data_IF_963670147572
#
_entry.id   IF_963670147572
#
_cell.length_a   1.000
_cell.length_b   1.000
_cell.length_c   1.000
_cell.angle_alpha   90.00
_cell.angle_beta   90.00
_cell.angle_gamma   90.00
#
_symmetry.space_group_name_H-M   'P 1'
#
loop_
_entity.id
_entity.type
_entity.pdbx_description
1 polymer ?
#
# COMPACT_ATOMS: atom_id res chain seq x y z
N UNK A 1 -24.00 -12.50 9.92
CA UNK A 1 -24.87 -12.88 10.99
C UNK A 1 -24.09 -14.24 11.59
N UNK A 2 -24.28 -15.56 10.74
CA UNK A 2 -23.26 -16.84 10.44
C UNK A 2 -22.17 -16.54 10.79
N UNK A 3 -21.60 -15.88 9.92
CA UNK A 3 -20.24 -15.75 10.30
C UNK A 3 -19.60 -14.41 11.52
N UNK A 4 -20.03 -14.01 11.85
CA UNK A 4 -19.74 -13.31 13.34
C UNK A 4 -20.11 -14.48 14.13
N UNK A 5 -20.95 -15.08 14.14
CA UNK A 5 -21.09 -15.65 15.42
C UNK A 5 -19.67 -16.95 15.20
N UNK A 6 -19.36 -17.59 14.65
CA UNK A 6 -18.52 -18.67 14.15
C UNK A 6 -17.46 -17.86 14.94
N UNK A 7 -16.95 -16.74 14.20
CA UNK A 7 -15.92 -16.04 14.69
C UNK A 7 -15.72 -15.87 16.07
N UNK A 8 -16.83 -14.94 16.70
CA UNK A 8 -17.01 -15.14 18.14
C UNK A 8 -16.83 -16.12 19.08
N UNK A 9 -17.71 -17.79 18.60
CA UNK A 9 -16.94 -18.89 19.21
C UNK A 9 -15.80 -19.72 18.92
N UNK A 10 -15.20 -19.16 17.83
CA UNK A 10 -14.08 -19.65 18.03
C UNK A 10 -13.01 -18.85 18.75
N UNK A 11 -12.86 -17.40 18.43
CA UNK A 11 -11.86 -16.41 19.59
C UNK A 11 -12.18 -16.75 21.11
N UNK A 12 -13.44 -17.23 21.65
CA UNK A 12 -13.59 -17.26 23.07
C UNK A 12 -12.62 -18.64 23.77
N UNK A 13 -12.48 -19.60 22.75
CA UNK A 13 -11.55 -20.82 22.56
C UNK A 13 -10.08 -20.40 22.30
N UNK A 14 -9.73 -19.72 21.58
CA UNK A 14 -8.44 -19.23 21.14
C UNK A 14 -7.37 -19.22 22.42
N UNK A 15 -6.11 -20.16 22.21
CA UNK A 15 -4.78 -19.94 22.91
C UNK A 15 -4.64 -18.81 23.08
N UNK A 16 -3.74 -18.20 24.28
CA UNK A 16 -3.22 -16.79 24.34
C UNK A 16 -1.43 -17.40 23.02
N UNK A 17 -1.09 -16.43 22.67
CA UNK A 17 -0.12 -16.49 21.71
C UNK A 17 1.23 -15.97 22.76
N UNK A 18 2.66 -15.97 22.68
CA UNK A 18 3.39 -15.13 23.42
C UNK A 18 3.75 -14.32 21.72
N UNK A 19 4.64 -13.49 22.46
CA UNK A 19 5.11 -11.86 21.95
C UNK A 19 6.28 -12.87 21.31
N UNK A 20 6.93 -12.52 19.69
CA UNK A 20 7.55 -13.31 19.17
C UNK A 20 7.93 -13.31 17.48
N UNK A 21 8.77 -13.42 17.01
CA UNK A 21 8.44 -13.80 15.15
C UNK A 21 7.78 -15.14 14.90
N UNK A 22 7.54 -14.95 13.79
CA UNK A 22 6.16 -16.32 13.36
C UNK A 22 5.99 -16.05 12.11
N UNK A 23 6.38 -17.37 11.30
CA UNK A 23 5.71 -17.21 10.04
C UNK A 23 4.12 -16.88 10.35
N UNK A 24 3.82 -16.07 9.41
CA UNK A 24 2.37 -15.80 9.53
C UNK A 24 1.69 -15.92 8.13
N UNK A 25 0.30 -16.60 7.76
CA UNK A 25 -0.66 -16.60 6.29
C UNK A 25 -1.50 -15.45 7.00
N UNK A 26 -1.86 -14.45 5.83
CA UNK A 26 -2.52 -13.01 5.98
C UNK A 26 -3.60 -13.70 5.73
N UNK A 27 -4.84 -13.26 6.02
CA UNK A 27 -6.40 -13.42 5.06
C UNK A 27 -6.06 -12.36 4.08
N UNK A 28 -6.41 -12.44 2.75
CA UNK A 28 -6.27 -11.63 1.84
C UNK A 28 -7.02 -9.95 2.12
N UNK A 29 -7.94 -9.61 3.42
CA UNK A 29 -8.46 -8.24 3.28
C UNK A 29 -7.61 -7.93 4.40
N UNK A 30 -7.32 -8.83 5.15
CA UNK A 30 -5.98 -8.08 6.18
C UNK A 30 -4.77 -7.88 5.50
N UNK A 31 -4.31 -9.06 4.25
CA UNK A 31 -2.88 -8.66 3.65
C UNK A 31 -3.51 -6.91 3.00
N UNK A 32 -4.24 -6.52 2.58
CA UNK A 32 -4.65 -5.50 2.05
C UNK A 32 -4.22 -4.54 2.57
N UNK A 33 -4.91 -4.21 3.60
CA UNK A 33 -4.61 -3.30 5.26
C UNK A 33 -2.79 -3.02 5.58
N UNK A 34 -2.35 -4.43 5.58
CA UNK A 34 -1.22 -4.49 6.32
C UNK A 34 -0.28 -3.88 5.03
N UNK A 35 -0.48 -4.04 3.83
CA UNK A 35 0.01 -3.61 2.70
C UNK A 35 -0.46 -1.61 2.53
N UNK A 36 -1.31 -1.16 3.00
CA UNK A 36 -1.70 -0.05 3.43
C UNK A 36 -0.50 1.16 4.28
N UNK A 37 -0.65 0.21 5.30
CA UNK A 37 -0.02 0.53 6.77
C UNK A 37 1.68 0.97 6.14
N UNK A 38 1.76 -0.59 5.94
CA UNK A 38 3.46 -0.83 5.76
C UNK A 38 4.07 -0.49 4.23
N UNK A 39 3.10 -0.14 3.27
CA UNK A 39 3.67 0.16 1.77
C UNK A 39 2.82 1.43 1.29
N UNK A 40 1.49 1.71 1.71
CA UNK A 40 0.67 2.68 1.30
C UNK A 40 1.15 3.77 1.41
N UNK A 41 1.75 4.49 2.94
CA UNK A 41 2.09 5.82 3.47
C UNK A 41 3.55 5.98 2.94
N UNK A 42 4.18 4.80 2.70
CA UNK A 42 5.07 4.72 2.62
C UNK A 42 5.76 5.50 0.97
N UNK A 43 4.95 5.13 0.34
CA UNK A 43 4.83 5.57 -1.40
C UNK A 43 4.35 6.65 -1.70
N UNK A 44 3.79 7.46 -0.20
CA UNK A 44 3.45 8.60 -0.53
C UNK A 44 4.56 9.97 -0.81
N UNK A 45 4.57 10.80 -1.46
CA UNK A 45 6.11 11.62 -1.96
C UNK A 45 6.46 12.14 -1.02
N UNK A 46 5.68 13.05 -0.73
CA UNK A 46 5.75 14.02 0.44
C UNK A 46 6.59 13.50 1.27
N UNK A 47 6.23 12.40 1.78
CA UNK A 47 6.67 11.49 3.01
C UNK A 47 8.25 11.25 2.57
N UNK A 48 8.68 10.51 1.57
CA UNK A 48 9.86 10.58 0.51
C UNK A 48 11.18 11.51 0.31
N UNK A 49 10.10 12.88 -0.06
CA UNK A 49 11.28 13.88 -0.61
C UNK A 49 11.71 14.56 1.41
N UNK A 50 10.76 14.93 2.36
CA UNK A 50 10.77 15.07 3.30
C UNK A 50 11.93 14.78 4.13
N UNK A 51 12.07 13.24 3.89
CA UNK A 51 12.73 12.22 5.07
C UNK A 51 13.85 12.10 4.42
N UNK A 52 15.09 12.07 4.40
CA UNK A 52 16.48 11.49 4.08
C UNK A 52 16.61 10.10 4.08
N UNK A 53 16.61 9.38 5.16
CA UNK A 53 16.03 8.38 5.23
C UNK A 53 15.27 7.15 4.25
N UNK A 54 14.15 8.23 4.18
CA UNK A 54 12.66 7.79 3.31
C UNK A 54 13.16 7.66 2.11
N UNK A 55 13.94 8.84 1.27
CA UNK A 55 14.27 9.24 0.07
C UNK A 55 15.33 7.84 -0.77
N UNK A 56 16.49 7.46 0.63
CA UNK A 56 17.26 6.71 0.29
C UNK A 56 16.92 5.21 0.39
N UNK A 57 15.59 4.93 0.85
CA UNK A 57 14.58 3.80 1.09
C UNK A 57 13.91 3.20 -0.58
N UNK A 58 13.51 4.48 -0.62
CA UNK A 58 12.34 4.62 -1.71
C UNK A 58 13.06 4.52 -3.22
N UNK A 59 14.06 4.63 -3.47
CA UNK A 59 15.10 4.79 -4.43
C UNK A 59 14.27 3.97 -5.38
N UNK A 60 14.04 4.56 -6.95
CA UNK A 60 13.41 3.32 -8.05
C UNK A 60 14.77 2.38 -7.96
N UNK A 61 13.85 1.33 -8.51
CA UNK A 61 14.95 0.50 -9.16
C UNK A 61 15.01 -0.84 -7.30
N UNK A 62 15.01 -0.21 -6.17
CA UNK A 62 15.38 -1.15 -5.11
C UNK A 62 14.21 -2.00 -5.42
N UNK A 63 14.96 -3.47 -4.58
CA UNK A 63 13.95 -4.72 -3.89
C UNK A 63 13.46 -4.70 -3.31
N UNK A 64 11.88 -5.01 -3.10
CA UNK A 64 11.49 -4.84 -2.06
C UNK A 64 11.11 -6.34 -1.59
N UNK A 65 10.65 -7.20 -2.80
CA UNK A 65 10.42 -8.60 -2.67
C UNK A 65 10.65 -9.47 -3.49
N UNK A 66 10.18 -10.67 -3.74
CA UNK A 66 10.19 -11.49 -4.86
C UNK A 66 9.45 -11.09 -5.93
N UNK A 67 9.71 -11.90 -6.86
CA UNK A 67 8.80 -11.53 -7.75
C UNK A 67 8.00 -11.32 -8.37
N UNK A 68 7.23 -12.26 -7.14
CA UNK A 68 5.48 -12.44 -7.30
C UNK A 68 4.84 -11.27 -6.53
N UNK A 69 5.54 -10.31 -6.23
CA UNK A 69 4.86 -9.31 -5.20
C UNK A 69 4.73 -7.86 -6.34
N UNK A 70 3.53 -7.96 -6.36
CA UNK A 70 3.32 -6.17 -6.72
C UNK A 70 2.37 -5.56 -5.71
N UNK A 71 2.65 -4.33 -5.62
CA UNK A 71 1.76 -3.47 -5.00
C UNK A 71 1.38 -2.33 -5.74
N UNK A 72 -0.04 -2.07 -5.95
CA UNK A 72 -0.56 -1.33 -6.79
C UNK A 72 -1.80 -0.72 -5.76
N UNK A 73 -1.37 1.37 -6.18
CA UNK A 73 -3.07 1.98 -5.58
C UNK A 73 -3.54 2.14 -7.11
N UNK A 74 -4.66 2.35 -7.15
CA UNK A 74 -5.67 2.27 -8.14
C UNK A 74 -7.30 2.88 -7.81
N UNK A 75 -7.24 4.31 -8.33
CA UNK A 75 -8.36 5.36 -8.03
C UNK A 75 -9.28 4.94 -9.44
N UNK A 76 -8.54 4.30 -10.00
CA UNK A 76 -9.66 4.15 -11.45
C UNK A 76 -10.70 2.89 -11.37
N UNK A 77 -11.24 2.16 -10.26
CA UNK A 77 -11.85 1.09 -10.13
C UNK A 77 -13.30 1.21 -9.96
N UNK A 78 -14.17 1.60 -11.16
CA UNK A 78 -15.44 1.96 -10.68
C UNK A 78 -15.94 1.11 -9.84
N UNK A 79 -17.03 2.07 -8.67
CA UNK A 79 -17.39 0.97 -7.61
C UNK A 79 -17.12 0.61 -6.33
N UNK A 80 -15.99 0.76 -6.45
CA UNK A 80 -14.89 0.31 -5.06
C UNK A 80 -15.45 2.01 -4.31
N UNK A 81 -14.77 1.52 -2.84
CA UNK A 81 -14.59 2.80 -2.16
C UNK A 81 -13.73 3.89 -2.10
N UNK A 82 -12.46 3.24 -2.50
CA UNK A 82 -11.52 4.01 -3.45
C UNK A 82 -11.21 5.07 -4.65
N UNK A 83 -12.52 4.44 -5.44
CA UNK A 83 -12.70 5.14 -6.60
C UNK A 83 -12.64 6.41 -6.72
N UNK A 84 -11.69 7.12 -7.62
CA UNK A 84 -11.60 8.39 -7.97
C UNK A 84 -11.57 8.72 -9.35
N UNK A 85 -12.28 9.34 -10.05
CA UNK A 85 -12.51 9.84 -11.44
C UNK A 85 -11.21 10.84 -11.49
N UNK A 86 -11.40 11.66 -10.79
CA UNK A 86 -10.31 12.80 -10.72
C UNK A 86 -10.51 13.29 -9.21
N UNK A 87 -8.96 13.31 -8.81
CA UNK A 87 -8.44 13.88 -7.51
C UNK A 87 -8.95 15.78 -7.58
N UNK A 88 -8.57 15.86 -6.17
CA UNK A 88 -8.99 17.04 -5.73
C UNK A 88 -7.83 18.55 -6.48
N UNK A 89 -6.97 17.69 -7.38
CA UNK A 89 -6.09 18.64 -8.55
C UNK A 89 -6.99 18.79 -9.57
N UNK A 90 -7.35 17.86 -10.04
CA UNK A 90 -8.13 17.86 -11.26
C UNK A 90 -7.19 16.67 -12.45
N UNK A 91 -6.38 16.10 -11.24
CA UNK A 91 -5.26 14.53 -12.21
C UNK A 91 -6.22 13.74 -12.16
N UNK A 92 -5.90 12.77 -13.40
CA UNK A 92 -7.41 11.64 -13.68
C UNK A 92 -6.84 10.61 -13.18
N UNK A 93 -7.78 10.14 -12.29
CA UNK A 93 -7.27 8.75 -11.44
C UNK A 93 -6.97 7.57 -11.78
N UNK A 94 -5.67 7.01 -11.54
CA UNK A 94 -5.53 5.88 -12.51
C UNK A 94 -5.01 4.88 -11.87
N UNK A 95 -4.03 3.67 -12.27
CA UNK A 95 -3.47 2.59 -12.08
C UNK A 95 -2.07 2.45 -11.94
N UNK A 96 -1.56 2.92 -10.28
CA UNK A 96 0.14 3.24 -10.08
C UNK A 96 0.07 2.02 -9.50
N UNK A 97 1.51 1.66 -10.67
CA UNK A 97 2.25 0.36 -9.66
C UNK A 97 3.22 0.86 -8.63
N UNK A 98 3.25 0.50 -7.72
CA UNK A 98 4.23 1.23 -6.75
C UNK A 98 5.57 0.01 -6.30
N UNK A 99 4.55 -1.02 -6.36
CA UNK A 99 5.86 -2.54 -6.86
C UNK A 99 5.78 -3.40 -7.80
N UNK A 100 6.32 -3.69 -8.77
CA UNK A 100 6.76 -4.39 -9.37
C UNK A 100 7.70 -5.49 -9.78
N UNK A 101 6.87 -6.64 -10.00
CA UNK A 101 7.66 -8.02 -9.64
C UNK A 101 9.15 -7.85 -8.62
N UNK A 102 8.48 -7.12 -7.41
CA UNK A 102 9.47 -6.81 -6.33
C UNK A 102 10.37 -5.71 -6.46
N UNK A 103 10.15 -4.87 -7.49
CA UNK A 103 11.40 -3.84 -7.70
C UNK A 103 10.22 -3.00 -7.49
N UNK A 104 10.57 -1.33 -6.84
CA UNK A 104 10.10 -0.30 -6.51
C UNK A 104 9.86 0.25 -7.87
N UNK A 105 9.21 0.87 -8.35
CA UNK A 105 8.55 1.30 -9.87
C UNK A 105 7.97 2.50 -9.96
N UNK A 106 7.54 2.85 -8.76
CA UNK A 106 6.59 4.20 -8.47
C UNK A 106 6.19 4.88 -7.06
N UNK A 107 5.82 5.56 -6.95
CA UNK A 107 5.04 6.44 -5.95
C UNK A 107 4.21 7.10 -5.75
N UNK A 108 3.22 7.85 -5.22
CA UNK A 108 2.11 8.47 -5.44
C UNK A 108 2.48 9.87 -5.21
N UNK A 109 1.99 10.95 -6.05
CA UNK A 109 1.91 11.96 -6.50
C UNK A 109 1.26 12.75 -6.42
N UNK A 110 0.83 14.02 -5.82
CA UNK A 110 0.40 15.22 -6.10
C UNK A 110 0.97 16.12 -6.89
N UNK A 111 0.40 17.38 -7.40
CA UNK A 111 1.32 18.12 -8.47
C UNK A 111 2.54 18.81 -7.85
N UNK A 112 2.53 18.98 -7.12
CA UNK A 112 3.44 19.93 -5.68
C UNK A 112 4.86 18.98 -5.84
N UNK A 113 4.24 17.53 -5.34
CA UNK A 113 5.72 16.58 -5.16
C UNK A 113 6.19 16.17 -6.52
N UNK A 114 4.95 15.76 -7.42
CA UNK A 114 5.86 15.56 -9.13
C UNK A 114 6.95 16.98 -9.65
N UNK A 115 6.51 18.32 -9.35
CA UNK A 115 7.12 18.79 -9.66
C UNK A 115 8.39 19.00 -9.30
N UNK A 116 8.44 19.20 -7.77
CA UNK A 116 9.49 18.64 -6.79
C UNK A 116 10.50 17.62 -7.00
N UNK A 117 10.10 16.34 -7.54
CA UNK A 117 11.17 15.37 -7.89
C UNK A 117 11.28 15.29 -9.47
N UNK A 118 10.36 15.95 -9.79
CA UNK A 118 10.42 16.17 -11.36
C UNK A 118 9.86 14.47 -11.96
N UNK A 119 8.50 14.21 -11.46
CA UNK A 119 7.86 13.14 -11.91
C UNK A 119 6.51 13.64 -12.24
N UNK A 120 5.90 12.59 -12.14
CA UNK A 120 4.48 12.64 -13.07
C UNK A 120 3.08 12.77 -11.61
N UNK A 121 2.39 13.60 -11.65
CA UNK A 121 1.28 13.20 -10.87
C UNK A 121 0.46 11.78 -11.09
N UNK A 122 0.23 11.16 -9.76
CA UNK A 122 -0.72 9.97 -10.50
C UNK A 122 -2.21 10.22 -9.59
#
# INVERSE_FOLDING_TARGET
VMNVVKITRDLIKAPKVNGGVYTVILDPQLSGIFAHEAFGHLSEADFVYENPQACEMMKLGRRFGPDILDIIDDGSSVGENGFTAYDDEGVKGEKTYLIKNGLLVGRLHSRETAERMEEKPT
#
